data_IF_522705326016
#
_entry.id   IF_522705326016
#
_cell.length_a   1.000
_cell.length_b   1.000
_cell.length_c   1.000
_cell.angle_alpha   90.00
_cell.angle_beta   90.00
_cell.angle_gamma   90.00
#
_symmetry.space_group_name_H-M   'P 1'
#
loop_
_entity.id
_entity.type
_entity.pdbx_description
1 polymer ?
#
# COMPACT_ATOMS: atom_id res chain seq x y z
N UNK A 1 -19.51 6.44 -5.49
CA UNK A 1 -18.56 6.62 -4.66
C UNK A 1 -17.38 6.60 -6.31
N UNK A 2 -16.44 7.51 -5.60
CA UNK A 2 -15.11 7.90 -6.39
C UNK A 2 -14.03 7.01 -6.13
N UNK A 3 -13.34 7.07 -6.87
CA UNK A 3 -12.15 6.14 -6.84
C UNK A 3 -11.04 6.68 -5.81
N UNK A 4 -11.38 8.59 -6.09
CA UNK A 4 -10.16 8.67 -5.17
C UNK A 4 -10.66 8.87 -3.42
N UNK A 5 -11.93 8.46 -3.54
CA UNK A 5 -12.55 8.29 -1.43
C UNK A 5 -11.42 7.13 -1.37
N UNK A 6 -11.53 6.56 -2.15
CA UNK A 6 -10.73 4.66 -1.56
C UNK A 6 -8.93 5.23 -1.21
N UNK A 7 -8.53 6.39 -1.89
CA UNK A 7 -7.15 6.78 -1.60
C UNK A 7 -6.84 7.77 -0.57
N UNK A 8 -8.15 8.58 -0.54
CA UNK A 8 -8.23 8.98 0.92
C UNK A 8 -8.30 8.29 2.04
N UNK A 9 -9.10 7.75 1.99
CA UNK A 9 -9.61 6.37 3.16
C UNK A 9 -8.13 5.84 3.62
N UNK A 10 -7.23 5.29 2.74
CA UNK A 10 -6.35 4.22 3.06
C UNK A 10 -5.34 5.61 3.41
N UNK A 11 -5.04 6.54 2.92
CA UNK A 11 -4.66 7.89 3.74
C UNK A 11 -4.80 8.09 5.04
N UNK A 12 -5.88 7.86 5.64
CA UNK A 12 -6.24 8.70 6.82
C UNK A 12 -5.58 7.43 7.50
N UNK A 13 -5.75 5.86 7.11
CA UNK A 13 -5.61 4.88 8.14
C UNK A 13 -4.16 4.96 8.12
N UNK A 14 -3.28 5.20 7.54
CA UNK A 14 -2.13 5.19 7.20
C UNK A 14 -1.69 5.99 8.19
N UNK A 15 -2.50 7.65 8.26
CA UNK A 15 -1.54 8.66 9.06
C UNK A 15 -2.41 8.41 10.60
N UNK A 16 -3.35 7.67 10.88
CA UNK A 16 -4.07 7.24 12.15
C UNK A 16 -3.26 6.14 12.84
N UNK A 17 -2.85 5.43 12.29
CA UNK A 17 -2.26 4.09 12.71
C UNK A 17 -0.34 4.59 12.64
N UNK A 18 0.21 5.99 12.31
CA UNK A 18 1.19 6.26 11.77
C UNK A 18 2.61 5.27 10.95
N UNK A 19 1.58 4.92 10.10
CA UNK A 19 2.27 4.11 9.15
C UNK A 19 3.26 5.16 8.13
N UNK A 20 2.64 6.45 7.93
CA UNK A 20 3.23 7.18 6.97
C UNK A 20 3.60 8.34 7.92
N UNK A 21 4.91 8.03 8.71
CA UNK A 21 5.66 9.26 9.43
C UNK A 21 7.12 8.88 8.41
N UNK A 22 7.18 10.16 8.36
CA UNK A 22 8.56 10.22 7.63
C UNK A 22 8.02 9.68 6.05
N UNK A 23 7.17 9.25 5.39
CA UNK A 23 6.87 9.04 4.40
C UNK A 23 5.93 9.83 3.18
N UNK A 24 6.34 10.40 1.80
CA UNK A 24 5.33 11.12 0.91
C UNK A 24 4.47 10.17 0.23
N UNK A 25 3.61 9.86 0.87
CA UNK A 25 2.02 9.18 0.20
C UNK A 25 1.91 9.29 -1.24
N UNK A 26 1.87 8.69 -1.79
CA UNK A 26 1.26 8.64 -3.58
C UNK A 26 0.47 8.12 -4.32
N UNK A 27 -0.05 8.34 -5.29
CA UNK A 27 -1.37 7.18 -5.69
C UNK A 27 -1.03 7.21 -6.88
N UNK A 28 -1.63 6.06 -7.54
CA UNK A 28 -1.24 5.93 -9.00
C UNK A 28 0.11 5.61 -9.78
N UNK A 29 0.91 6.46 -9.21
CA UNK A 29 1.92 5.96 -9.92
C UNK A 29 3.06 7.03 -9.19
N UNK A 30 4.68 5.84 -8.40
CA UNK A 30 5.76 6.48 -8.14
C UNK A 30 5.88 7.42 -8.67
N UNK A 31 6.35 8.72 -8.32
CA UNK A 31 7.14 10.08 -8.90
C UNK A 31 8.29 9.69 -7.84
N UNK A 32 9.39 9.29 -8.14
CA UNK A 32 10.89 9.79 -7.07
C UNK A 32 11.38 11.23 -7.25
N UNK A 33 12.53 11.24 -5.67
CA UNK A 33 12.73 12.78 -5.06
C UNK A 33 13.78 12.96 -4.94
N UNK A 34 14.02 13.80 -3.88
CA UNK A 34 15.15 13.28 -3.09
C UNK A 34 16.01 11.98 -2.73
N UNK A 35 17.25 11.85 -2.16
CA UNK A 35 18.01 10.96 -1.91
C UNK A 35 17.25 10.35 -0.68
N UNK A 36 17.48 11.02 0.15
CA UNK A 36 16.40 10.71 1.48
C UNK A 36 14.85 10.52 1.69
N UNK A 37 14.40 11.22 0.60
CA UNK A 37 13.08 10.15 0.76
C UNK A 37 12.84 9.17 0.35
N UNK A 38 11.44 9.28 1.46
CA UNK A 38 10.65 7.78 1.74
C UNK A 38 9.43 8.03 0.69
N UNK A 39 8.72 6.81 -0.01
CA UNK A 39 7.45 6.90 -0.49
C UNK A 39 6.59 5.56 0.08
N UNK A 40 4.98 5.77 0.06
CA UNK A 40 4.12 5.16 0.22
C UNK A 40 3.44 5.72 -0.91
N UNK A 41 3.21 4.14 -1.79
CA UNK A 41 2.72 4.17 -3.57
C UNK A 41 1.49 3.27 -3.44
N UNK A 42 0.20 3.92 -3.24
CA UNK A 42 -1.11 3.08 -3.39
C UNK A 42 -1.70 3.03 -4.43
N UNK A 43 -1.60 1.94 -4.97
CA UNK A 43 -1.99 1.44 -6.41
C UNK A 43 -3.00 0.31 -6.38
N UNK A 44 -4.23 0.68 -7.30
CA UNK A 44 -5.21 -0.59 -7.87
C UNK A 44 -4.61 -1.10 -8.55
N UNK A 45 -4.98 -2.72 -8.90
CA UNK A 45 -4.44 -3.87 -9.30
C UNK A 45 -5.31 -4.24 -10.05
N UNK A 46 -4.98 -3.58 -11.48
CA UNK A 46 -5.47 -3.59 -12.92
C UNK A 46 -5.49 -5.04 -13.55
N UNK A 47 -5.80 -6.20 -12.94
CA UNK A 47 -5.78 -7.64 -13.62
C UNK A 47 -6.23 -8.90 -13.00
N UNK A 48 -7.49 -8.64 -12.14
CA UNK A 48 -8.21 -9.73 -11.89
C UNK A 48 -9.15 -10.55 -12.84
N UNK A 49 -9.00 -11.47 -13.57
CA UNK A 49 -10.16 -12.09 -14.14
C UNK A 49 -11.52 -11.95 -14.48
N UNK A 50 -11.84 -11.97 -15.60
CA UNK A 50 -13.46 -11.30 -15.18
C UNK A 50 -14.39 -11.61 -14.47
N UNK A 51 -13.91 -13.05 -13.89
CA UNK A 51 -14.94 -13.89 -13.22
C UNK A 51 -14.72 -13.79 -11.46
N UNK A 52 -13.92 -13.23 -11.14
CA UNK A 52 -13.78 -12.90 -9.76
C UNK A 52 -13.89 -11.04 -9.38
N UNK A 53 -13.62 -10.50 -10.54
CA UNK A 53 -13.06 -9.35 -10.39
C UNK A 53 -14.35 -7.98 -10.18
N UNK A 54 -16.50 -9.02 -10.28
CA UNK A 54 -17.22 -8.62 -10.29
C UNK A 54 -17.31 -8.43 -8.73
N UNK A 55 -16.64 -8.50 -7.49
CA UNK A 55 -17.07 -9.04 -6.12
C UNK A 55 -15.82 -7.64 -5.21
N UNK A 56 -14.77 -8.02 -6.00
CA UNK A 56 -13.67 -7.70 -5.12
C UNK A 56 -12.81 -6.73 -5.85
N UNK A 57 -11.94 -5.62 -5.07
CA UNK A 57 -11.56 -4.95 -5.50
C UNK A 57 -9.80 -5.32 -5.15
N UNK A 58 -9.02 -5.14 -6.03
CA UNK A 58 -7.44 -5.54 -5.33
C UNK A 58 -6.27 -4.09 -5.54
N UNK A 59 -5.88 -4.10 -4.35
CA UNK A 59 -5.29 -2.85 -4.73
C UNK A 59 -3.73 -3.55 -3.75
N UNK A 60 -2.14 -2.27 -4.14
CA UNK A 60 -0.84 -2.60 -3.87
C UNK A 60 -0.65 -1.50 -3.19
N UNK A 61 0.29 -1.59 -2.07
CA UNK A 61 1.00 -0.62 -1.31
C UNK A 61 2.35 -0.84 -1.59
N UNK A 62 2.88 0.15 -1.85
CA UNK A 62 3.84 0.02 -2.59
C UNK A 62 5.39 0.97 -1.24
N UNK A 63 5.73 0.10 -0.55
CA UNK A 63 6.64 0.95 0.68
C UNK A 63 8.21 0.98 -0.78
N UNK A 64 8.70 2.10 -0.25
CA UNK A 64 9.81 2.76 -0.84
C UNK A 64 10.85 3.51 -0.08
N UNK A 65 12.19 2.82 0.26
CA UNK A 65 13.35 3.64 1.19
C UNK A 65 13.73 4.56 0.60
N UNK A 66 15.49 5.18 0.92
CA UNK A 66 16.01 6.08 1.18
C UNK A 66 16.62 5.38 -0.23
N UNK A 67 17.41 6.32 -1.04
CA UNK A 67 18.06 5.79 -2.01
C UNK A 67 19.50 4.74 -0.84
N UNK A 68 19.82 3.49 -1.28
CA UNK A 68 20.95 3.01 -0.50
C UNK A 68 20.20 2.58 1.10
N UNK A 69 19.21 2.82 1.77
CA UNK A 69 18.49 3.17 2.87
C UNK A 69 18.70 1.15 3.68
N UNK A 70 18.48 1.77 4.77
CA UNK A 70 18.56 0.26 5.39
C UNK A 70 17.04 -0.18 5.36
N UNK A 71 17.53 -1.83 5.20
CA UNK A 71 16.21 -2.44 5.02
C UNK A 71 15.53 -2.57 6.40
N UNK A 72 15.69 -3.09 7.83
CA UNK A 72 14.87 -3.37 8.44
C UNK A 72 13.60 -2.92 9.08
N UNK A 73 14.13 -1.35 8.80
CA UNK A 73 13.11 -0.37 9.28
C UNK A 73 11.62 -0.49 8.40
N UNK A 74 12.06 -0.47 6.80
CA UNK A 74 11.23 -0.91 6.39
C UNK A 74 10.61 -1.87 6.06
N UNK A 75 10.88 -3.09 6.33
CA UNK A 75 11.25 -4.45 6.83
C UNK A 75 9.49 -4.19 7.61
N UNK A 76 9.97 -4.20 8.98
CA UNK A 76 9.50 -3.59 10.11
C UNK A 76 7.78 -3.29 10.06
N UNK A 77 8.05 -1.96 9.25
CA UNK A 77 6.74 -0.99 8.63
C UNK A 77 5.87 -2.28 8.25
N UNK A 78 6.46 -2.83 7.10
CA UNK A 78 5.77 -3.57 5.97
C UNK A 78 4.91 -5.04 6.67
N UNK A 79 5.35 -5.55 7.90
CA UNK A 79 4.94 -6.52 8.71
C UNK A 79 4.03 -5.77 9.33
N UNK A 80 4.14 -4.97 9.94
CA UNK A 80 2.98 -3.45 10.70
C UNK A 80 1.82 -3.38 9.70
N UNK A 81 1.95 -3.65 8.76
CA UNK A 81 1.14 -2.14 7.98
C UNK A 81 0.05 -3.84 7.38
N UNK A 82 0.97 -4.80 7.02
CA UNK A 82 0.62 -6.11 6.86
C UNK A 82 -0.57 -7.21 7.59
N UNK A 83 0.02 -7.06 8.99
CA UNK A 83 -0.33 -7.42 9.93
C UNK A 83 -1.99 -6.83 10.15
N UNK A 84 -1.79 -5.10 10.67
CA UNK A 84 -2.92 -4.03 10.81
C UNK A 84 -4.22 -4.38 9.45
N UNK A 85 -3.73 -5.04 8.33
CA UNK A 85 -4.20 -4.97 7.06
C UNK A 85 -5.42 -6.49 7.95
N UNK A 86 -4.97 -7.04 8.38
CA UNK A 86 -5.38 -8.76 9.13
C UNK A 86 -6.31 -8.47 10.39
N UNK A 87 -5.93 -7.78 11.08
CA UNK A 87 -6.37 -6.99 12.10
C UNK A 87 -8.15 -6.08 11.65
N UNK A 88 -7.83 -5.18 11.07
CA UNK A 88 -8.35 -4.49 10.61
C UNK A 88 -9.47 -4.58 9.35
N UNK A 89 -10.25 -5.76 9.62
CA UNK A 89 -11.22 -6.39 8.19
C UNK A 89 -12.31 -5.01 7.29
N UNK A 90 -12.11 -3.64 8.12
CA UNK A 90 -12.81 -2.33 7.36
C UNK A 90 -11.83 -1.05 7.42
N UNK A 91 -11.83 -0.62 6.48
CA UNK A 91 -11.36 1.02 6.50
C UNK A 91 -11.82 1.61 5.55
N UNK A 92 -12.64 2.86 6.24
CA UNK A 92 -13.31 3.44 5.81
C UNK A 92 -14.62 2.85 5.39
N UNK A 93 -14.80 3.16 4.10
CA UNK A 93 -15.82 2.52 2.85
C UNK A 93 -15.32 1.02 2.35
N UNK A 94 -14.39 0.33 2.67
CA UNK A 94 -13.90 -0.58 2.16
C UNK A 94 -14.74 -1.70 3.48
N UNK A 95 -15.47 -2.30 3.50
CA UNK A 95 -16.37 -3.73 4.23
C UNK A 95 -15.53 -4.56 4.75
N UNK A 96 -14.38 -4.85 3.88
CA UNK A 96 -13.45 -5.76 3.96
C UNK A 96 -12.41 -5.62 2.99
N UNK A 97 -11.17 -5.69 3.91
CA UNK A 97 -9.82 -5.52 3.63
C UNK A 97 -9.37 -7.43 4.29
N UNK A 98 -8.26 -7.50 3.61
CA UNK A 98 -7.55 -8.93 3.21
C UNK A 98 -6.28 -8.96 2.62
N UNK A 99 -5.37 -9.06 3.07
CA UNK A 99 -3.88 -9.43 2.52
C UNK A 99 -3.92 -10.40 2.02
N UNK A 100 -2.87 -10.32 0.54
CA UNK A 100 -3.26 -11.34 -0.57
C UNK A 100 -1.40 -11.65 -0.95
N UNK A 101 -1.22 -13.28 -0.36
CA UNK A 101 0.31 -13.49 -0.57
C UNK A 101 1.19 -12.96 0.85
N UNK A 102 2.46 -12.91 0.26
CA UNK A 102 3.59 -12.07 0.93
C UNK A 102 3.71 -10.96 0.78
N UNK A 103 4.67 -10.17 1.60
CA UNK A 103 5.11 -9.17 1.44
C UNK A 103 6.96 -9.56 0.00
N UNK A 104 6.42 -8.94 -0.88
CA UNK A 104 7.47 -8.86 -2.28
C UNK A 104 8.12 -8.09 -1.78
N UNK A 105 9.54 -8.83 -2.49
CA UNK A 105 10.64 -7.35 -2.59
C UNK A 105 11.11 -6.94 -3.94
N UNK A 106 11.88 -6.07 -3.79
CA UNK A 106 12.40 -5.74 -5.23
C UNK A 106 13.81 -4.30 -4.96
N UNK A 107 14.05 -4.03 -5.79
CA UNK A 107 14.70 -2.64 -5.91
C UNK A 107 14.36 -2.10 -7.11
N UNK A 108 14.32 -0.62 -6.84
CA UNK A 108 14.54 0.44 -8.16
C UNK A 108 15.67 0.71 -8.69
N UNK A 109 15.55 1.29 -10.12
CA UNK A 109 16.62 1.45 -10.58
C UNK A 109 17.56 2.24 -10.17
N UNK A 110 17.27 3.35 -9.00
CA UNK A 110 18.15 4.23 -8.02
C UNK A 110 18.50 3.34 -7.12
N UNK A 111 18.79 1.62 -6.75
CA UNK A 111 18.36 1.03 -5.87
C UNK A 111 18.18 1.68 -4.56
N UNK A 112 16.94 2.32 -4.52
CA UNK A 112 15.88 2.06 -3.25
C UNK A 112 15.60 0.45 -3.04
N UNK A 113 15.34 0.32 -2.00
CA UNK A 113 13.97 -0.97 -1.94
C UNK A 113 12.52 -0.66 -1.83
N UNK A 114 12.27 -1.72 -2.55
CA UNK A 114 10.82 -1.68 -2.85
C UNK A 114 10.11 -3.02 -1.94
N UNK A 115 9.34 -2.50 -1.11
CA UNK A 115 8.57 -3.88 -0.61
C UNK A 115 6.82 -3.54 -0.56
N UNK A 116 6.28 -4.47 -1.61
CA UNK A 116 4.68 -4.74 -1.92
C UNK A 116 4.08 -5.16 -0.88
N UNK A 117 2.97 -4.88 -0.71
CA UNK A 117 1.85 -5.40 0.35
C UNK A 117 0.38 -5.58 -1.04
N UNK A 118 0.16 -6.58 -0.77
CA UNK A 118 -1.29 -6.73 -1.77
C UNK A 118 -2.08 -7.33 -0.72
N UNK A 119 -3.96 -6.45 -1.38
CA UNK A 119 -4.83 -6.61 -0.61
C UNK A 119 -6.24 -6.77 -1.23
N UNK A 120 -6.89 -7.35 -1.21
CA UNK A 120 -8.19 -7.46 -2.00
C UNK A 120 -9.04 -6.78 -0.92
N UNK A 121 -9.77 -5.81 -1.68
CA UNK A 121 -11.35 -5.20 -0.72
C UNK A 121 -12.50 -5.45 -1.01
N UNK A 122 -13.57 -5.51 -0.41
CA UNK A 122 -15.30 -4.90 -0.93
C UNK A 122 -15.27 -3.85 -0.26
N UNK A 123 -15.62 -3.12 -1.44
CA UNK A 123 -16.07 -1.35 -1.48
C UNK A 123 -17.88 -1.65 -1.71
N UNK A 124 -18.23 -0.94 -0.30
CA UNK A 124 -19.82 -0.46 -0.53
C UNK A 124 -20.23 0.64 -1.21
N UNK A 125 -21.25 0.53 -2.20
CA UNK A 125 -20.53 1.35 -3.42
C UNK A 125 -22.40 1.91 -3.36
#
# INVERSE_FOLDING_TARGET
>A
MKPSDIYSELTEWLEVNHFSDGFDVQYRFWKDGQQLDKFIVIQRMGGGKPEEALIRDSYRMLLISEVDGGQSALEDLAFRIREALIRDHKIGCMTYVEPIGGINQSMSDRNRLVLEINFNTIISR
#
